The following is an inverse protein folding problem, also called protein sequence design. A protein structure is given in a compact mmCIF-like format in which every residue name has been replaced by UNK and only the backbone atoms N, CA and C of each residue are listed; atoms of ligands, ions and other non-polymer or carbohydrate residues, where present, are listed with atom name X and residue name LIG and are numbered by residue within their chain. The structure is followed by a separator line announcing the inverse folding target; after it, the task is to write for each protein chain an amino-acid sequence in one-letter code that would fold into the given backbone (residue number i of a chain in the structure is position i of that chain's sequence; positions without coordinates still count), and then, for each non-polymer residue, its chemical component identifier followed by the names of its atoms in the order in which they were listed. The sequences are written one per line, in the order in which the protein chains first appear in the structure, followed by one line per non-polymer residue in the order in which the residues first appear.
data_IF_356947275078
#
_entry.id   IF_356947275078
#
_cell.length_a   1.000
_cell.length_b   1.000
_cell.length_c   1.000
_cell.angle_alpha   90.00
_cell.angle_beta   90.00
_cell.angle_gamma   90.00
#
_symmetry.space_group_name_H-M   'P 1'
#
loop_
_entity.id
_entity.type
_entity.pdbx_description
1 polymer ?
#
# COMPACT_ATOMS: atom_id res chain seq x y z
N UNK A 1 -25.16 -28.56 -17.86
CA UNK A 1 -23.52 -28.48 -16.92
C UNK A 1 -23.02 -26.92 -16.74
N UNK A 2 -22.04 -26.83 -16.24
CA UNK A 2 -22.14 -25.11 -15.96
C UNK A 2 -20.90 -25.11 -16.40
N UNK A 3 -20.86 -23.83 -17.29
CA UNK A 3 -19.48 -23.32 -17.22
C UNK A 3 -18.71 -22.74 -16.58
N UNK A 4 -17.79 -22.81 -15.70
CA UNK A 4 -16.92 -22.18 -14.88
C UNK A 4 -16.15 -21.34 -15.53
N UNK A 5 -16.79 -20.36 -15.46
CA UNK A 5 -16.20 -18.90 -15.59
C UNK A 5 -15.10 -18.11 -15.21
N UNK A 6 -13.75 -18.26 -15.98
CA UNK A 6 -12.48 -18.02 -15.67
C UNK A 6 -12.71 -16.57 -14.64
N UNK A 7 -12.19 -17.13 -13.10
CA UNK A 7 -11.77 -16.10 -12.43
C UNK A 7 -9.88 -15.49 -13.04
N UNK A 8 -10.19 -14.06 -13.09
CA UNK A 8 -9.34 -13.30 -13.87
C UNK A 8 -8.71 -13.15 -11.77
N UNK A 9 -7.07 -13.78 -12.08
CA UNK A 9 -6.71 -13.66 -11.22
C UNK A 9 -6.02 -12.05 -10.42
N UNK A 10 -6.52 -11.95 -9.67
CA UNK A 10 -6.46 -10.29 -8.91
C UNK A 10 -5.48 -10.98 -7.89
N UNK A 11 -4.27 -11.70 -8.29
CA UNK A 11 -3.17 -11.85 -7.39
C UNK A 11 -2.79 -10.51 -7.17
N UNK A 12 -2.65 -10.12 -5.86
CA UNK A 12 -1.67 -8.97 -6.24
C UNK A 12 -0.49 -9.04 -6.09
N UNK A 13 0.46 -7.76 -6.93
CA UNK A 13 1.45 -7.87 -7.05
C UNK A 13 2.52 -8.79 -5.99
N UNK A 14 3.48 -9.45 -6.45
CA UNK A 14 3.89 -9.89 -5.54
C UNK A 14 4.94 -9.24 -4.11
N UNK A 15 5.12 -8.32 -4.83
CA UNK A 15 6.28 -7.06 -4.33
C UNK A 15 5.05 -6.03 -4.46
N UNK A 16 3.94 -4.80 -3.62
CA UNK A 16 3.67 -3.79 -3.19
C UNK A 16 4.74 -3.09 -3.05
N UNK A 17 4.67 -1.49 -3.15
CA UNK A 17 5.59 -0.94 -2.30
C UNK A 17 4.25 -0.05 -2.20
N UNK A 18 4.58 0.63 -1.23
CA UNK A 18 3.86 2.12 -0.48
C UNK A 18 3.53 3.17 -1.51
N UNK A 19 2.60 3.64 -1.03
CA UNK A 19 2.89 5.15 -2.28
C UNK A 19 3.34 6.45 -1.97
N UNK A 20 3.97 7.24 -2.76
CA UNK A 20 4.39 8.20 -2.17
C UNK A 20 3.76 8.89 -1.02
N UNK A 21 2.33 9.12 -1.51
CA UNK A 21 1.56 9.53 0.54
C UNK A 21 1.54 8.91 1.20
N UNK A 22 1.47 7.92 1.22
CA UNK A 22 1.28 6.77 2.16
C UNK A 22 2.44 7.40 3.47
N UNK A 23 3.51 7.30 2.60
CA UNK A 23 4.97 7.06 3.22
C UNK A 23 5.00 8.73 3.71
N UNK A 24 4.90 9.56 2.97
CA UNK A 24 4.91 11.08 3.49
C UNK A 24 3.70 11.10 4.68
N UNK A 25 2.86 10.34 4.74
CA UNK A 25 1.82 10.64 6.11
C UNK A 25 2.02 10.02 7.16
N UNK A 26 3.34 8.83 7.05
CA UNK A 26 3.95 8.33 7.87
C UNK A 26 5.35 8.54 8.82
N UNK A 27 5.71 9.52 8.08
CA UNK A 27 7.05 10.14 7.62
C UNK A 27 7.42 10.28 9.11
N UNK A 28 6.83 11.19 9.69
CA UNK A 28 6.53 11.48 11.49
C UNK A 28 7.25 10.65 12.58
N UNK A 29 7.14 9.44 11.87
CA UNK A 29 7.34 8.23 13.02
C UNK A 29 7.84 7.35 11.97
N UNK A 30 8.49 6.98 11.41
CA UNK A 30 9.52 6.51 10.06
C UNK A 30 11.02 7.01 10.83
N UNK A 31 11.77 6.02 10.97
CA UNK A 31 13.59 6.24 11.24
C UNK A 31 13.73 5.84 10.35
N UNK A 32 13.92 4.83 9.36
CA UNK A 32 14.86 4.27 8.16
C UNK A 32 14.85 5.81 7.22
N UNK A 33 15.83 6.17 6.40
CA UNK A 33 15.86 6.85 5.21
C UNK A 33 15.55 6.37 4.30
N UNK A 34 15.37 5.03 4.34
CA UNK A 34 14.83 4.18 2.81
C UNK A 34 13.59 4.64 2.48
N UNK A 35 12.32 5.30 3.70
CA UNK A 35 10.87 5.60 3.19
C UNK A 35 11.12 6.97 2.55
N UNK A 36 11.78 7.20 2.63
CA UNK A 36 12.08 9.03 2.27
C UNK A 36 12.58 8.59 0.70
N UNK A 37 13.61 8.24 0.43
CA UNK A 37 14.36 7.63 -0.91
C UNK A 37 13.63 7.00 -1.63
N UNK A 38 12.40 5.70 -1.11
CA UNK A 38 11.47 5.25 -1.76
C UNK A 38 10.43 6.18 -2.40
N UNK A 39 10.12 7.44 -1.52
CA UNK A 39 8.86 8.55 -1.76
C UNK A 39 9.57 9.45 -3.29
N UNK A 40 10.78 9.82 -2.88
CA UNK A 40 11.62 10.47 -3.81
C UNK A 40 12.00 9.78 -5.41
N UNK A 41 11.36 8.05 -5.06
CA UNK A 41 12.16 7.39 -6.21
C UNK A 41 13.58 6.82 -6.24
N UNK A 42 14.28 7.11 -5.54
CA UNK A 42 15.98 6.91 -5.33
C UNK A 42 16.58 5.81 -4.61
N UNK A 43 15.18 5.34 -4.18
CA UNK A 43 15.74 4.21 -3.19
C UNK A 43 16.19 2.95 -3.71
N UNK A 44 17.67 2.47 -2.89
CA UNK A 44 18.43 1.59 -3.97
C UNK A 44 17.72 -0.02 -4.33
N UNK A 45 17.71 -0.20 -5.10
CA UNK A 45 16.72 -1.77 -5.77
C UNK A 45 17.97 -2.61 -5.84
N UNK A 46 18.06 -4.27 -5.80
CA UNK A 46 16.41 -4.67 -4.95
C UNK A 46 16.75 -5.00 -3.73
N UNK A 47 17.48 -5.19 -2.74
CA UNK A 47 17.60 -5.35 -1.62
C UNK A 47 16.68 -5.20 -0.59
N UNK A 48 16.11 -3.55 -0.90
CA UNK A 48 15.37 -2.90 -0.11
C UNK A 48 13.92 -3.51 -0.44
N UNK A 49 13.48 -4.04 -1.98
CA UNK A 49 12.12 -4.07 -2.47
C UNK A 49 12.02 -5.20 -1.23
N UNK A 50 12.93 -6.51 -1.69
CA UNK A 50 12.95 -7.80 -1.33
C UNK A 50 12.41 -8.01 0.54
N UNK A 51 13.01 -7.07 1.18
CA UNK A 51 13.41 -6.65 2.83
C UNK A 51 11.63 -6.08 2.92
N UNK A 52 11.41 -4.79 2.30
CA UNK A 52 10.12 -3.77 2.75
C UNK A 52 9.21 -4.25 1.71
N UNK A 53 9.26 -4.47 0.56
CA UNK A 53 7.78 -4.31 -0.61
C UNK A 53 7.55 -5.58 -0.01
N UNK A 54 8.33 -7.04 0.51
CA UNK A 54 7.56 -8.29 0.21
C UNK A 54 7.35 -8.31 1.46
N UNK A 55 7.48 -7.80 3.16
CA UNK A 55 6.85 -7.71 4.39
C UNK A 55 6.08 -6.75 4.08
N UNK A 56 5.44 -5.62 3.09
CA UNK A 56 4.61 -4.61 3.36
C UNK A 56 3.16 -5.10 2.28
N UNK A 57 3.61 -5.91 1.53
CA UNK A 57 2.51 -6.30 0.45
C UNK A 57 2.15 -7.68 1.32
N UNK A 58 2.53 -8.44 2.62
CA UNK A 58 1.91 -9.40 3.20
C UNK A 58 1.05 -8.95 3.76
N UNK A 59 1.74 -7.83 4.72
CA UNK A 59 1.16 -7.28 6.04
C UNK A 59 -0.27 -6.32 5.55
N UNK A 60 -0.44 -5.66 4.36
CA UNK A 60 -1.14 -4.78 3.63
C UNK A 60 -2.71 -5.76 3.29
N UNK A 61 -2.42 -7.02 2.41
CA UNK A 61 -3.43 -7.20 2.52
C UNK A 61 -3.84 -8.60 3.94
N UNK A 62 -3.33 -8.46 4.87
CA UNK A 62 -3.36 -9.14 5.71
C UNK A 62 -4.87 -8.34 6.71
N UNK A 63 -4.01 -6.88 6.52
CA UNK A 63 -4.40 -5.79 7.63
C UNK A 63 -5.47 -4.84 7.05
N UNK A 64 -4.76 -4.27 6.18
CA UNK A 64 -5.95 -3.22 5.28
C UNK A 64 -6.50 -3.35 3.85
N UNK A 65 -6.27 -5.06 3.72
CA UNK A 65 -7.17 -5.17 2.22
C UNK A 65 -8.60 -5.39 2.11
N UNK A 66 -9.56 -5.02 3.53
CA UNK A 66 -10.43 -4.84 3.02
C UNK A 66 -10.65 -3.50 2.82
N UNK A 67 -9.97 -2.62 3.50
CA UNK A 67 -10.23 -1.17 3.07
C UNK A 67 -10.21 -0.80 1.26
N UNK A 68 -9.42 -1.13 1.25
CA UNK A 68 -8.76 -0.64 -0.20
C UNK A 68 -10.18 -1.97 -0.57
N UNK A 69 -10.66 -3.11 -0.75
CA UNK A 69 -11.63 -3.67 -1.23
C UNK A 69 -12.86 -2.77 -1.27
N UNK A 70 -13.09 -2.00 0.00
CA UNK A 70 -14.26 -1.43 -0.04
C UNK A 70 -14.30 0.06 -0.65
N UNK A 71 -13.03 0.51 -0.63
CA UNK A 71 -13.11 1.71 -1.78
C UNK A 71 -12.91 1.51 -2.86
N UNK A 72 -12.12 0.83 -3.61
CA UNK A 72 -12.84 0.28 -4.67
C UNK A 72 -13.81 -0.67 -5.26
N UNK A 73 -14.82 -1.05 -4.48
CA UNK A 73 -16.14 -1.65 -4.47
C UNK A 73 -16.88 0.16 -4.29
N UNK A 74 -16.65 0.71 -4.16
CA UNK A 74 -17.50 2.39 -3.96
C UNK A 74 -17.26 3.25 -5.34
N UNK A 75 -15.56 3.11 -5.66
CA UNK A 75 -15.56 3.74 -6.94
C UNK A 75 -16.02 2.99 -8.07
N UNK A 76 -15.98 1.23 -7.96
CA UNK A 76 -16.39 0.47 -9.29
C UNK A 76 -17.87 0.95 -9.20
N UNK A 77 -18.83 0.87 -8.33
CA UNK A 77 -20.14 0.61 -7.92
C UNK A 77 -21.03 2.34 -8.84
N UNK A 78 -19.91 3.16 -8.37
CA UNK A 78 -20.43 4.77 -8.91
C UNK A 78 -19.82 5.29 -10.23
N UNK A 79 -18.94 4.12 -10.56
CA UNK A 79 -18.30 4.19 -12.27
C UNK A 79 -17.57 5.96 -12.21
N UNK A 80 -16.67 6.40 -10.97
CA UNK A 80 -16.19 6.89 -10.81
C UNK A 80 -14.96 7.29 -11.33
N UNK A 81 -13.92 7.96 -11.87
CA UNK A 81 -12.51 8.42 -12.35
C UNK A 81 -11.30 8.22 -11.14
N UNK A 82 -11.09 7.65 -11.25
CA UNK A 82 -9.57 6.89 -10.06
C UNK A 82 -8.84 8.13 -10.33
N UNK A 83 -8.25 8.30 -11.61
CA UNK A 83 -7.74 9.71 -11.39
C UNK A 83 -8.14 10.95 -10.91
N UNK A 84 -9.19 11.18 -10.81
CA UNK A 84 -9.90 12.46 -10.55
C UNK A 84 -10.70 12.43 -9.34
N UNK A 85 -9.35 12.90 -7.99
CA UNK A 85 -9.20 12.36 -6.62
C UNK A 85 -10.84 13.37 -5.85
N UNK A 86 -10.84 14.32 -6.90
CA UNK A 86 -11.65 16.08 -5.97
C UNK A 86 -13.02 15.19 -6.84
N UNK A 87 -13.14 14.23 -7.49
CA UNK A 87 -14.81 13.60 -7.92
C UNK A 87 -14.79 12.63 -6.96
N UNK A 88 -14.41 11.50 -6.74
CA UNK A 88 -14.45 10.47 -6.05
C UNK A 88 -14.41 10.65 -4.44
N UNK A 89 -13.65 11.40 -4.26
CA UNK A 89 -12.81 11.98 -2.36
C UNK A 89 -14.12 12.28 -1.53
N UNK A 90 -14.92 12.78 -2.00
CA UNK A 90 -16.13 13.29 -1.56
C UNK A 90 -17.59 12.06 -1.07
N UNK A 91 -17.47 10.83 -2.18
CA UNK A 91 -18.39 9.68 -2.06
C UNK A 91 -17.64 8.45 -1.63
N UNK A 92 -16.27 8.52 -1.82
CA UNK A 92 -15.64 7.10 -1.59
C UNK A 92 -14.15 7.31 -0.68
N UNK A 93 -14.32 8.54 -0.08
CA UNK A 93 -12.67 9.14 0.65
C UNK A 93 -12.57 8.28 2.09
N UNK A 94 -13.49 7.97 2.69
CA UNK A 94 -13.64 7.27 3.83
C UNK A 94 -12.58 6.10 3.84
N UNK A 95 -13.38 5.11 2.82
CA UNK A 95 -12.74 3.95 3.03
C UNK A 95 -10.91 4.18 2.48
N UNK A 96 -10.84 4.76 1.80
CA UNK A 96 -9.33 5.63 1.65
C UNK A 96 -8.62 5.80 2.83
N UNK A 97 -9.06 6.69 3.41
CA UNK A 97 -8.73 7.50 4.67
C UNK A 97 -8.21 6.21 5.78
N UNK A 98 -9.23 5.27 5.68
CA UNK A 98 -8.89 4.41 6.88
C UNK A 98 -7.88 3.67 6.39
N UNK A 99 -7.42 3.21 4.56
CA UNK A 99 -6.63 1.94 4.64
C UNK A 99 -5.49 3.20 4.32
N UNK A 100 -5.17 4.41 4.25
CA UNK A 100 -4.13 4.99 4.99
C UNK A 100 -3.97 5.15 6.17
N UNK A 101 -4.75 5.29 6.89
CA UNK A 101 -4.09 5.19 8.51
C UNK A 101 -3.67 3.85 8.79
N UNK A 102 -4.23 2.76 7.91
CA UNK A 102 -4.41 0.97 8.23
C UNK A 102 -2.69 0.97 8.00
N UNK A 103 -2.32 1.69 6.60
CA UNK A 103 -1.03 1.58 5.94
C UNK A 103 0.10 2.20 6.70
N UNK A 104 -0.45 3.50 7.76
CA UNK A 104 0.52 4.15 8.70
C UNK A 104 0.96 3.42 9.43
N UNK A 105 0.48 2.91 10.23
CA UNK A 105 0.59 1.71 11.40
C UNK A 105 1.73 0.72 10.62
N UNK A 106 1.54 -0.10 9.60
CA UNK A 106 2.14 -1.10 9.15
C UNK A 106 3.36 -0.24 8.71
N UNK A 107 3.93 0.94 8.19
CA UNK A 107 4.48 1.26 7.76
C UNK A 107 5.71 1.32 9.45
N UNK A 108 5.50 1.84 10.27
CA UNK A 108 5.73 1.99 11.60
C UNK A 108 6.63 0.73 11.83
N UNK A 109 5.69 -0.24 11.92
CA UNK A 109 6.08 -1.89 12.38
C UNK A 109 6.93 -2.75 11.39
N UNK A 110 7.11 -2.59 10.27
CA UNK A 110 8.12 -2.70 9.49
C UNK A 110 9.40 -2.14 9.58
N UNK A 111 9.22 -0.86 9.63
CA UNK A 111 10.41 -0.03 9.61
C UNK A 111 11.41 -0.38 11.38
N UNK A 112 10.60 -0.84 12.39
CA UNK A 112 11.34 -1.05 13.27
C UNK A 112 11.29 -2.97 13.06
N UNK A 113 10.87 -3.58 12.36
CA UNK A 113 11.49 -5.00 11.96
C UNK A 113 13.03 -4.86 11.19
N UNK A 114 12.58 -3.97 10.12
CA UNK A 114 13.22 -4.36 8.81
C UNK A 114 14.57 -3.29 9.05
N UNK A 115 14.73 -2.05 10.15
CA UNK A 115 15.56 -1.40 10.15
C UNK A 115 17.29 -2.38 10.70
N UNK A 116 17.20 -3.54 11.60
CA UNK A 116 18.11 -4.29 11.20
C UNK A 116 19.07 -4.92 9.98
N UNK A 117 18.18 -4.90 8.71
CA UNK A 117 19.43 -5.84 8.01
C UNK A 117 19.87 -4.32 6.78
N UNK A 118 19.21 -3.25 7.34
CA UNK A 118 19.62 -2.23 6.38
C UNK A 118 20.73 -1.15 7.03
N UNK A 119 20.62 -1.11 8.07
CA UNK A 119 22.01 -0.39 8.86
C UNK A 119 23.41 -1.49 8.73
N UNK A 120 23.29 -2.48 8.89
CA UNK A 120 24.30 -3.67 8.57
C UNK A 120 24.57 -3.65 6.47
N UNK A 121 24.26 -3.04 5.75
CA UNK A 121 24.30 -3.25 4.54
C UNK A 121 25.32 -1.55 4.08
#
# INVERSE_FOLDING_TARGET
MGQAGGKGSDRPPACIVPTSTQIRRAQPQLTSKWWALQAEGKAPVPLCLDVYGKAFSSMLEQHCGKYRSEHQRCIRSRKLDLLNMSAWYPECGEPFEIENACVGGLLVEIDKWCSGPLEKA
#
